data_IF_134953293158
#
_entry.id   IF_134953293158
#
_cell.length_a   1.000
_cell.length_b   1.000
_cell.length_c   1.000
_cell.angle_alpha   90.00
_cell.angle_beta   90.00
_cell.angle_gamma   90.00
#
_symmetry.space_group_name_H-M   'P 1'
#
loop_
_entity.id
_entity.type
_entity.pdbx_description
1 polymer ?
#
# COMPACT_ATOMS: atom_id res chain seq x y z
N UNK A 1 27.28 -39.07 -40.32
CA UNK A 1 26.48 -37.96 -40.53
C UNK A 1 26.44 -37.78 -38.90
N UNK A 2 27.28 -36.82 -38.43
CA UNK A 2 27.04 -36.61 -36.76
C UNK A 2 25.48 -35.42 -37.02
N UNK A 3 24.97 -36.06 -35.92
CA UNK A 3 24.19 -34.87 -35.53
C UNK A 3 24.73 -33.89 -34.39
N UNK A 4 24.59 -33.03 -34.75
CA UNK A 4 25.13 -31.16 -33.60
C UNK A 4 24.08 -31.50 -32.91
N UNK A 5 24.35 -31.82 -31.39
CA UNK A 5 23.94 -31.34 -30.07
C UNK A 5 23.63 -30.10 -29.93
N UNK A 6 22.43 -29.66 -30.20
CA UNK A 6 22.18 -27.97 -30.05
C UNK A 6 22.28 -28.08 -28.54
N UNK A 7 22.88 -27.47 -27.61
CA UNK A 7 22.97 -27.31 -26.23
C UNK A 7 21.94 -25.10 -25.94
N UNK A 8 20.84 -25.90 -25.55
CA UNK A 8 20.43 -24.58 -25.12
C UNK A 8 20.98 -24.32 -24.10
N UNK A 9 21.71 -23.11 -23.81
CA UNK A 9 21.95 -22.81 -22.51
C UNK A 9 21.20 -21.93 -21.73
N UNK A 10 20.58 -22.91 -20.63
CA UNK A 10 19.89 -22.06 -19.46
C UNK A 10 20.15 -21.06 -19.15
N UNK A 11 19.55 -20.00 -19.20
CA UNK A 11 20.01 -18.70 -18.86
C UNK A 11 19.43 -18.71 -17.11
N UNK A 12 20.69 -18.99 -15.90
CA UNK A 12 20.71 -18.92 -15.04
C UNK A 12 19.94 -17.36 -14.33
N UNK A 13 19.58 -17.93 -13.89
CA UNK A 13 18.49 -16.53 -12.97
C UNK A 13 19.09 -16.22 -12.50
N UNK A 14 19.89 -14.82 -12.12
CA UNK A 14 20.82 -13.74 -11.17
C UNK A 14 19.71 -14.01 -9.99
N UNK A 15 19.56 -14.21 -8.74
CA UNK A 15 19.13 -13.36 -7.62
C UNK A 15 20.02 -12.27 -7.02
N UNK A 16 19.66 -10.96 -7.29
CA UNK A 16 19.66 -9.94 -6.70
C UNK A 16 19.15 -9.52 -5.55
N UNK A 17 19.53 -9.56 -4.17
CA UNK A 17 19.42 -8.66 -3.18
C UNK A 17 18.76 -7.40 -3.15
N UNK A 18 17.12 -7.38 -2.89
CA UNK A 18 16.79 -6.03 -2.72
C UNK A 18 17.27 -5.24 -1.61
N UNK A 19 17.69 -4.17 -1.97
CA UNK A 19 17.77 -3.14 -0.78
C UNK A 19 16.93 -2.10 -0.61
N UNK A 20 16.36 -1.82 0.82
CA UNK A 20 15.58 -0.45 0.96
C UNK A 20 16.01 0.30 0.85
N UNK A 21 16.00 1.66 0.27
CA UNK A 21 16.66 2.92 0.87
C UNK A 21 15.40 3.75 0.56
N UNK A 22 14.76 4.14 2.02
CA UNK A 22 13.79 5.64 2.34
C UNK A 22 14.36 6.61 2.52
N UNK A 23 14.25 7.73 1.30
CA UNK A 23 14.80 8.91 1.23
C UNK A 23 14.55 9.54 2.65
N UNK A 24 15.57 10.61 3.15
CA UNK A 24 15.01 11.11 4.75
C UNK A 24 14.11 12.37 4.16
N UNK A 25 13.69 12.98 3.05
CA UNK A 25 12.89 13.67 2.90
C UNK A 25 11.60 13.44 3.02
N UNK A 26 11.05 12.26 2.69
CA UNK A 26 9.79 11.10 2.54
C UNK A 26 9.37 11.74 3.49
N UNK A 27 7.82 12.41 3.73
CA UNK A 27 7.04 12.97 4.01
C UNK A 27 5.82 11.49 4.55
N UNK A 28 6.03 11.22 5.55
CA UNK A 28 4.82 9.81 6.46
C UNK A 28 3.35 10.79 6.75
N UNK A 29 2.58 11.06 5.78
CA UNK A 29 0.98 11.04 6.24
C UNK A 29 0.28 10.02 6.36
N UNK A 30 -0.85 10.66 7.42
CA UNK A 30 -1.67 10.12 7.97
C UNK A 30 -2.65 9.62 6.47
N UNK A 31 -3.05 7.97 6.93
CA UNK A 31 -4.40 7.80 5.74
C UNK A 31 -5.47 6.80 6.21
N UNK A 32 -6.58 7.73 6.68
CA UNK A 32 -7.95 7.66 7.17
C UNK A 32 -8.33 6.32 6.00
N UNK A 33 -8.18 6.62 5.05
CA UNK A 33 -9.07 6.39 3.74
C UNK A 33 -8.45 5.81 2.37
N UNK A 34 -8.98 4.81 1.96
CA UNK A 34 -8.35 4.01 0.82
C UNK A 34 -9.53 3.59 -0.24
N UNK A 35 -9.03 4.07 -1.59
CA UNK A 35 -9.60 4.04 -2.72
C UNK A 35 -8.91 3.01 -3.67
N UNK A 36 -9.25 2.31 -4.16
CA UNK A 36 -8.58 1.14 -5.27
C UNK A 36 -9.32 1.45 -6.36
N UNK A 37 -8.99 1.61 -7.28
CA UNK A 37 -9.24 1.67 -8.66
C UNK A 37 -8.63 0.71 -9.72
N UNK A 38 -9.31 0.25 -10.90
CA UNK A 38 -9.29 -0.70 -11.80
C UNK A 38 -8.74 -0.16 -12.94
N UNK A 39 -7.91 0.60 -13.47
CA UNK A 39 -7.33 1.39 -14.59
C UNK A 39 -6.66 -0.16 -15.59
N UNK A 40 -7.38 -0.34 -16.70
CA UNK A 40 -7.05 -1.45 -17.35
C UNK A 40 -6.68 -3.31 -16.76
N UNK A 41 -5.19 -3.08 -17.13
CA UNK A 41 -4.43 -4.15 -16.14
C UNK A 41 -3.63 -3.46 -14.86
N UNK A 42 -4.10 -2.65 -14.12
CA UNK A 42 -3.52 -2.20 -13.20
C UNK A 42 -4.56 -1.63 -11.71
N UNK A 43 -3.74 -1.34 -11.17
CA UNK A 43 -4.69 -1.08 -9.53
C UNK A 43 -4.49 0.33 -9.05
N UNK A 44 -4.70 1.28 -9.45
CA UNK A 44 -4.51 2.52 -8.62
C UNK A 44 -5.07 2.92 -6.99
N UNK A 45 -3.78 2.85 -6.34
CA UNK A 45 -4.40 3.02 -4.86
C UNK A 45 -4.05 4.16 -4.25
N UNK A 46 -4.99 4.81 -3.92
CA UNK A 46 -5.17 6.24 -3.62
C UNK A 46 -5.59 6.66 -2.17
N UNK A 47 -4.60 6.80 -1.37
CA UNK A 47 -4.62 7.33 -0.05
C UNK A 47 -5.41 8.07 0.52
N UNK A 48 -6.11 8.59 1.39
CA UNK A 48 -6.59 9.86 1.90
C UNK A 48 -6.76 10.31 3.33
N UNK A 49 -6.49 11.55 3.92
CA UNK A 49 -6.35 12.19 4.85
C UNK A 49 -7.42 13.13 4.94
N UNK A 50 -8.49 12.79 6.08
CA UNK A 50 -9.46 13.48 6.16
C UNK A 50 -8.67 14.51 7.40
N UNK A 51 -9.33 15.90 7.13
CA UNK A 51 -8.35 16.61 8.17
C UNK A 51 -9.09 16.88 9.43
N UNK A 52 -9.14 17.09 10.46
CA UNK A 52 -10.05 17.55 11.61
C UNK A 52 -10.23 18.88 11.21
N UNK A 53 -11.50 18.96 11.55
CA UNK A 53 -11.94 20.48 11.88
C UNK A 53 -11.72 20.91 12.78
N UNK A 54 -10.94 21.88 13.41
CA UNK A 54 -10.31 22.70 14.87
C UNK A 54 -12.08 23.67 14.38
N UNK A 55 -12.69 23.49 15.58
CA UNK A 55 -14.07 24.11 15.98
C UNK A 55 -13.46 24.59 17.14
N UNK A 56 -13.81 26.02 16.70
CA UNK A 56 -13.65 26.90 18.19
C UNK A 56 -15.19 27.20 19.39
N UNK A 57 -15.96 26.88 18.26
CA UNK A 57 -17.73 26.72 18.51
C UNK A 57 -18.54 25.85 18.08
N UNK A 58 -19.45 25.21 19.67
CA UNK A 58 -20.29 24.22 18.65
C UNK A 58 -21.37 24.78 17.28
N UNK A 59 -21.21 24.07 16.63
CA UNK A 59 -22.12 24.27 15.90
C UNK A 59 -23.83 23.98 16.04
N UNK A 60 -24.77 24.23 15.42
CA UNK A 60 -25.93 23.76 15.84
C UNK A 60 -26.21 22.65 14.53
N UNK A 61 -26.91 21.47 15.10
CA UNK A 61 -27.09 20.57 14.25
C UNK A 61 -27.37 20.64 12.59
N UNK A 62 -28.24 21.76 12.82
CA UNK A 62 -28.78 22.23 11.00
C UNK A 62 -27.34 22.79 10.21
N UNK A 63 -26.24 23.00 10.71
CA UNK A 63 -25.44 23.70 10.11
C UNK A 63 -24.03 22.61 9.88
N UNK A 64 -24.06 21.65 10.23
CA UNK A 64 -23.29 20.12 9.74
C UNK A 64 -23.24 20.33 8.43
N UNK A 65 -21.29 20.17 8.12
CA UNK A 65 -21.54 20.17 6.82
C UNK A 65 -21.92 18.78 6.04
N UNK A 66 -22.62 18.96 4.63
CA UNK A 66 -23.17 17.82 4.09
C UNK A 66 -22.28 16.70 3.92
N UNK A 67 -20.89 17.38 3.87
CA UNK A 67 -19.77 16.64 3.01
C UNK A 67 -18.82 16.81 3.48
N UNK A 68 -17.31 16.08 3.48
CA UNK A 68 -16.07 16.29 3.98
C UNK A 68 -15.14 15.90 3.20
N UNK A 69 -14.52 16.82 2.99
CA UNK A 69 -13.32 16.68 1.93
C UNK A 69 -12.10 16.19 3.07
N UNK A 70 -11.60 15.09 2.19
CA UNK A 70 -10.56 14.30 2.13
C UNK A 70 -9.19 14.95 0.71
N UNK A 71 -7.77 14.98 1.83
CA UNK A 71 -7.06 15.24 0.81
C UNK A 71 -6.80 13.67 0.05
N UNK A 72 -5.60 13.72 -0.79
CA UNK A 72 -4.71 13.14 -1.36
C UNK A 72 -3.62 12.94 -0.89
N UNK A 73 -2.72 11.88 0.02
CA UNK A 73 -1.91 11.99 0.52
C UNK A 73 -0.54 11.12 0.06
N UNK A 74 -0.72 10.03 -1.00
CA UNK A 74 -0.38 9.05 -1.61
C UNK A 74 -0.76 8.15 -2.54
N UNK A 75 -0.16 8.11 -3.71
CA UNK A 75 -1.09 7.00 -5.02
C UNK A 75 0.45 6.29 -5.45
N UNK A 76 -0.51 5.08 -5.42
CA UNK A 76 0.67 3.83 -6.10
C UNK A 76 0.09 3.40 -6.40
N UNK A 77 0.37 2.72 -8.32
CA UNK A 77 -0.08 1.71 -9.32
C UNK A 77 0.70 0.64 -9.01
N UNK A 78 -0.29 -0.41 -8.91
CA UNK A 78 0.08 -2.07 -8.68
C UNK A 78 -0.32 -2.29 -10.09
N UNK A 79 0.59 -3.26 -10.80
CA UNK A 79 -0.03 -4.54 -11.82
C UNK A 79 -0.77 -5.98 -11.45
N UNK A 80 -1.42 -6.04 -12.37
CA UNK A 80 -2.48 -7.71 -11.65
C UNK A 80 -1.89 -8.53 -10.81
N UNK A 81 -0.19 -8.80 -11.68
CA UNK A 81 0.60 -9.88 -11.15
C UNK A 81 1.16 -9.55 -10.26
N UNK A 82 1.37 -8.21 -9.59
CA UNK A 82 2.08 -8.06 -8.40
C UNK A 82 0.49 -7.79 -7.31
N UNK A 83 -0.14 -7.63 -7.01
CA UNK A 83 -1.59 -7.36 -6.53
C UNK A 83 -1.98 -8.36 -5.30
N UNK A 84 -1.49 -9.72 -5.96
CA UNK A 84 -1.83 -10.59 -4.64
C UNK A 84 -0.95 -10.28 -3.84
N UNK A 85 0.59 -10.39 -3.89
CA UNK A 85 1.64 -10.53 -3.50
C UNK A 85 2.05 -9.14 -2.54
N UNK A 86 1.10 -7.94 -2.83
CA UNK A 86 0.66 -6.84 -2.17
C UNK A 86 -0.16 -7.10 -1.23
N UNK A 87 -1.48 -7.49 -1.42
CA UNK A 87 -2.52 -8.31 -0.11
C UNK A 87 -1.95 -8.95 0.75
N UNK A 88 -1.08 -10.31 0.41
CA UNK A 88 -0.81 -11.05 1.51
C UNK A 88 0.49 -10.31 2.17
N UNK A 89 1.24 -9.18 1.41
CA UNK A 89 1.99 -8.37 2.83
C UNK A 89 1.50 -7.51 3.35
N UNK A 90 0.21 -7.30 3.67
CA UNK A 90 -0.51 -6.01 4.13
C UNK A 90 -1.09 -7.19 4.98
N UNK A 91 -1.52 -8.14 4.58
CA UNK A 91 -2.77 -9.23 5.65
C UNK A 91 -1.85 -9.46 6.31
N UNK A 92 -0.45 -9.88 5.67
CA UNK A 92 0.81 -10.79 7.40
C UNK A 92 0.91 -9.61 8.34
N UNK A 93 0.76 -8.96 7.68
CA UNK A 93 1.41 -7.77 8.91
C UNK A 93 0.45 -7.69 9.55
N UNK A 94 -0.94 -7.37 9.17
CA UNK A 94 -2.00 -6.85 10.29
C UNK A 94 -2.04 -8.24 11.01
N UNK A 95 -2.14 -9.46 10.81
CA UNK A 95 -2.16 -10.80 11.86
C UNK A 95 -1.50 -10.32 12.17
N UNK A 96 0.06 -10.29 12.20
CA UNK A 96 0.79 -10.04 13.14
C UNK A 96 0.59 -9.40 14.50
N UNK A 97 -0.21 -8.12 13.77
CA UNK A 97 -0.12 -6.78 15.15
C UNK A 97 -1.44 -7.35 15.78
N UNK A 98 -2.43 -7.98 15.02
CA UNK A 98 -3.32 -8.25 15.98
C UNK A 98 -3.10 -9.59 17.30
N UNK A 99 -2.38 -10.47 16.42
CA UNK A 99 -1.46 -11.44 17.45
C UNK A 99 -1.14 -10.93 18.46
N UNK A 100 -0.43 -9.71 18.77
CA UNK A 100 0.88 -8.73 19.22
C UNK A 100 -0.64 -8.27 20.64
N UNK A 101 -1.29 -7.86 19.88
CA UNK A 101 -2.49 -6.89 20.97
C UNK A 101 -2.94 -7.80 21.65
N UNK A 102 -3.57 -9.08 20.79
CA UNK A 102 -4.32 -10.07 21.91
C UNK A 102 -3.37 -10.75 23.23
N UNK A 103 -2.28 -11.08 22.23
CA UNK A 103 -0.97 -11.19 23.77
C UNK A 103 -0.45 -10.54 24.43
N UNK A 104 -1.11 -9.17 24.65
CA UNK A 104 -0.62 -8.20 25.95
C UNK A 104 0.82 -8.03 26.11
N UNK A 105 1.68 -8.75 24.54
CA UNK A 105 2.89 -8.07 24.77
C UNK A 105 3.46 -6.89 24.60
N UNK A 106 3.56 -5.98 25.59
CA UNK A 106 3.76 -4.88 25.71
C UNK A 106 5.38 -4.65 25.76
N UNK A 107 5.64 -4.48 24.40
CA UNK A 107 7.12 -4.34 24.07
C UNK A 107 7.09 -2.51 24.95
#
# INVERSE_FOLDING_TARGET
MAEEKNGTRAKKAIRVPLKFRIPENIVTRFASNIVVQTIENEFKISFFEIKPEIRLFPQSPQNAPKDVLADCVASVIVTAEKMPSFISALQNHFDRFKKDKETGNKN
#
